data_IF_258923580219
#
_entry.id   IF_258923580219
#
_cell.length_a   1.000
_cell.length_b   1.000
_cell.length_c   1.000
_cell.angle_alpha   90.00
_cell.angle_beta   90.00
_cell.angle_gamma   90.00
#
_symmetry.space_group_name_H-M   'P 1'
#
loop_
_entity.id
_entity.type
_entity.pdbx_description
1 polymer ?
#
# COMPACT_ATOMS: atom_id res chain seq x y z
N UNK A 1 14.06 -13.44 21.48
CA UNK A 1 13.76 -14.56 21.16
C UNK A 1 12.60 -15.29 20.72
N UNK A 2 12.31 -15.25 19.27
CA UNK A 2 10.65 -15.41 19.08
C UNK A 2 10.83 -17.55 18.81
N UNK A 3 9.98 -17.66 20.09
CA UNK A 3 10.08 -19.45 20.36
C UNK A 3 9.26 -19.86 19.18
N UNK A 4 9.61 -20.49 18.82
CA UNK A 4 9.22 -21.31 17.46
C UNK A 4 7.80 -22.08 18.18
N UNK A 5 7.53 -22.59 19.42
CA UNK A 5 5.93 -22.60 19.41
C UNK A 5 4.90 -21.75 19.49
N UNK A 6 5.39 -20.12 18.99
CA UNK A 6 4.34 -19.05 19.18
C UNK A 6 4.47 -18.49 17.62
N UNK A 7 5.12 -19.37 16.96
CA UNK A 7 5.05 -18.72 15.47
C UNK A 7 5.26 -20.10 14.66
N UNK A 8 4.66 -19.40 13.06
CA UNK A 8 4.36 -20.24 12.15
C UNK A 8 5.33 -19.60 10.83
N UNK A 9 5.76 -20.68 10.25
CA UNK A 9 7.00 -20.43 8.86
C UNK A 9 5.86 -20.89 8.14
N UNK A 10 5.51 -19.63 7.11
CA UNK A 10 4.73 -20.45 5.67
C UNK A 10 6.00 -20.36 4.59
N UNK A 11 5.92 -20.95 3.62
CA UNK A 11 6.35 -20.92 2.18
C UNK A 11 5.50 -20.93 0.98
N UNK A 12 5.47 -19.44 0.34
CA UNK A 12 3.92 -19.08 -0.50
C UNK A 12 4.50 -18.79 -1.60
N UNK A 13 3.46 -19.66 -2.92
CA UNK A 13 3.93 -19.36 -4.06
C UNK A 13 3.53 -18.09 -4.59
N UNK A 14 4.55 -17.36 -5.53
CA UNK A 14 4.67 -16.17 -5.79
C UNK A 14 2.94 -15.76 -6.59
N UNK A 15 2.52 -16.92 -7.27
CA UNK A 15 1.46 -16.54 -8.29
C UNK A 15 0.12 -16.93 -7.47
N UNK A 16 0.14 -17.04 -5.80
CA UNK A 16 -0.90 -17.04 -5.14
C UNK A 16 -1.73 -15.75 -5.00
N UNK A 17 -2.91 -15.54 -4.82
CA UNK A 17 -3.73 -14.37 -5.16
C UNK A 17 -3.37 -13.95 -3.14
N UNK A 18 -3.12 -12.75 -3.06
CA UNK A 18 -2.26 -12.41 -2.03
C UNK A 18 -3.72 -12.66 -0.77
N UNK A 19 -5.06 -11.78 -1.21
CA UNK A 19 -6.36 -12.07 -0.38
C UNK A 19 -6.55 -13.36 0.18
N UNK A 20 -6.37 -14.35 -0.77
CA UNK A 20 -6.48 -15.73 -0.37
C UNK A 20 -5.76 -16.22 0.92
N UNK A 21 -4.56 -15.63 0.61
CA UNK A 21 -3.32 -16.09 1.27
C UNK A 21 -4.03 -15.50 3.37
N UNK A 22 -4.05 -14.22 3.00
CA UNK A 22 -4.36 -13.31 4.03
C UNK A 22 -5.60 -14.12 4.96
N UNK A 23 -6.74 -14.74 4.12
CA UNK A 23 -8.12 -15.29 5.07
C UNK A 23 -7.21 -16.50 4.86
N UNK A 24 -6.90 -17.26 4.18
CA UNK A 24 -6.23 -18.07 4.71
C UNK A 24 -5.35 -18.33 6.04
N UNK A 25 -5.02 -17.63 6.24
CA UNK A 25 -4.44 -17.17 7.67
C UNK A 25 -5.33 -16.54 8.97
N UNK A 26 -5.91 -16.55 8.69
CA UNK A 26 -7.33 -15.31 9.51
C UNK A 26 -8.12 -17.00 9.70
N UNK A 27 -8.19 -17.62 8.89
CA UNK A 27 -8.98 -19.32 9.48
C UNK A 27 -8.02 -19.98 10.01
N UNK A 28 -6.75 -19.69 10.02
CA UNK A 28 -6.09 -20.69 11.16
C UNK A 28 -5.23 -20.06 11.82
N UNK A 29 -6.22 -19.00 12.65
CA UNK A 29 -5.34 -17.72 13.75
C UNK A 29 -3.98 -17.50 13.69
N UNK A 30 -3.67 -17.13 12.72
CA UNK A 30 -2.44 -16.86 12.33
C UNK A 30 -2.56 -15.06 12.18
N UNK A 31 -1.46 -14.46 13.35
CA UNK A 31 -2.25 -13.14 13.17
C UNK A 31 -0.70 -12.13 12.67
N UNK A 32 -0.99 -11.28 12.03
CA UNK A 32 0.25 -10.51 11.34
C UNK A 32 -0.67 -9.33 10.21
N UNK A 33 -1.15 -10.50 9.14
CA UNK A 33 -1.24 -10.81 7.84
C UNK A 33 -3.01 -10.05 7.68
N UNK A 34 -3.75 -9.40 8.91
CA UNK A 34 -5.32 -8.97 8.55
C UNK A 34 -5.37 -7.77 8.21
N UNK A 35 -4.56 -7.06 8.63
CA UNK A 35 -4.41 -5.41 8.13
C UNK A 35 -4.17 -5.48 6.82
N UNK A 36 -3.46 -6.13 6.13
CA UNK A 36 -3.65 -6.40 4.78
C UNK A 36 -4.58 -7.05 3.82
N UNK A 37 -5.73 -7.30 4.43
CA UNK A 37 -6.55 -7.72 3.69
C UNK A 37 -7.58 -6.74 2.36
N UNK A 38 -7.48 -7.60 1.35
CA UNK A 38 -8.18 -7.26 0.29
C UNK A 38 -7.18 -6.18 -0.38
N UNK A 39 -6.26 -6.53 -0.44
CA UNK A 39 -4.83 -5.84 -1.44
C UNK A 39 -5.03 -6.95 -2.76
N UNK A 40 -5.08 -5.95 -3.68
CA UNK A 40 -5.07 -6.65 -5.18
C UNK A 40 -3.93 -7.14 -5.41
N UNK A 41 -3.57 -8.25 -6.35
CA UNK A 41 -2.30 -8.83 -6.43
C UNK A 41 -1.69 -10.36 -5.43
N UNK A 42 -0.89 -10.06 -6.10
CA UNK A 42 0.04 -11.81 -5.96
C UNK A 42 1.08 -11.46 -5.15
N UNK A 43 0.93 -12.60 -4.00
CA UNK A 43 2.42 -12.75 -2.96
C UNK A 43 3.82 -12.76 -3.48
N UNK A 44 4.07 -12.64 -4.54
CA UNK A 44 5.18 -12.27 -5.19
C UNK A 44 5.57 -10.78 -5.57
N UNK A 45 3.86 -9.72 -6.19
CA UNK A 45 4.35 -8.74 -6.18
C UNK A 45 4.07 -8.09 -4.47
N UNK A 46 3.50 -8.74 -3.64
CA UNK A 46 3.62 -8.33 -2.39
C UNK A 46 4.72 -8.08 -2.01
N UNK A 47 5.66 -8.71 -2.03
CA UNK A 47 7.32 -8.60 -1.60
C UNK A 47 8.50 -7.48 -2.75
N UNK A 48 7.65 -7.80 -3.99
CA UNK A 48 8.69 -6.61 -4.94
C UNK A 48 8.20 -5.15 -4.43
N UNK A 49 6.34 -5.12 -4.15
CA UNK A 49 6.18 -3.86 -3.96
C UNK A 49 6.39 -3.18 -2.43
N UNK A 50 6.87 -4.06 -1.64
CA UNK A 50 6.60 -3.97 0.07
C UNK A 50 4.94 -3.28 0.30
N UNK A 51 3.96 -4.25 -0.20
CA UNK A 51 2.71 -3.62 0.02
C UNK A 51 2.76 -3.27 1.88
N UNK A 52 1.35 -2.37 1.68
CA UNK A 52 1.36 -1.96 3.13
C UNK A 52 0.35 -1.19 3.21
N UNK A 53 -0.64 -1.65 4.35
CA UNK A 53 -2.17 -0.77 5.23
C UNK A 53 -2.21 -0.75 6.47
N UNK A 54 -2.69 -0.09 6.66
CA UNK A 54 -3.43 0.39 8.40
C UNK A 54 -2.37 0.18 8.86
N UNK A 55 -1.56 0.07 8.62
CA UNK A 55 0.05 0.42 10.25
C UNK A 55 0.74 -0.65 9.83
N UNK A 56 0.54 -1.84 8.77
CA UNK A 56 1.38 -2.52 8.60
C UNK A 56 1.83 -2.63 7.42
N UNK A 57 3.24 -3.34 7.15
CA UNK A 57 3.98 -3.38 5.45
C UNK A 57 4.55 -4.93 5.99
N UNK A 58 4.33 -5.51 4.55
CA UNK A 58 4.75 -7.10 4.05
C UNK A 58 5.74 -7.18 4.49
N UNK A 59 6.96 -6.44 4.90
CA UNK A 59 8.20 -6.88 4.88
C UNK A 59 8.28 -7.34 6.56
N UNK A 60 7.41 -7.04 7.39
CA UNK A 60 7.53 -6.61 8.96
C UNK A 60 6.66 -8.60 8.90
N UNK A 61 6.87 -9.18 7.89
CA UNK A 61 6.35 -10.32 7.72
C UNK A 61 7.37 -11.57 7.29
N UNK A 62 7.83 -10.94 6.12
CA UNK A 62 8.54 -11.80 5.75
C UNK A 62 9.55 -11.86 6.09
N UNK A 63 10.50 -13.13 5.65
CA UNK A 63 11.83 -13.40 6.06
C UNK A 63 12.84 -13.99 5.13
N UNK A 64 12.03 -14.30 4.09
CA UNK A 64 13.05 -14.63 3.11
C UNK A 64 12.27 -14.39 1.56
N UNK A 65 12.89 -13.90 0.12
CA UNK A 65 12.09 -14.11 -0.40
C UNK A 65 13.26 -14.61 -1.62
N UNK A 66 12.45 -15.96 -2.20
CA UNK A 66 12.98 -17.03 -3.45
C UNK A 66 12.98 -16.23 -4.75
N UNK A 67 13.94 -16.49 -5.53
CA UNK A 67 13.99 -16.34 -6.97
C UNK A 67 14.71 -16.96 -7.95
N UNK A 68 14.09 -16.42 -8.99
CA UNK A 68 15.20 -17.46 -10.31
C UNK A 68 15.24 -16.47 -11.50
N UNK A 69 16.92 -16.49 -12.30
CA UNK A 69 16.74 -15.57 -12.95
C UNK A 69 17.00 -16.04 -14.63
N UNK A 70 17.01 -15.10 -15.55
CA UNK A 70 16.90 -15.48 -16.81
C UNK A 70 17.91 -16.83 -17.05
N UNK A 71 19.40 -16.89 -16.76
CA UNK A 71 20.20 -17.74 -16.41
C UNK A 71 18.99 -19.43 -15.69
N UNK A 72 18.45 -19.29 -14.51
CA UNK A 72 17.76 -20.09 -13.98
C UNK A 72 18.79 -20.47 -12.68
N UNK A 73 19.38 -19.91 -12.49
CA UNK A 73 20.07 -19.36 -11.53
C UNK A 73 19.15 -18.89 -10.14
N UNK A 74 19.01 -20.09 -9.26
CA UNK A 74 17.91 -19.80 -7.88
C UNK A 74 19.04 -18.95 -7.29
N UNK A 75 17.99 -17.86 -6.04
CA UNK A 75 18.39 -17.51 -5.31
C UNK A 75 17.94 -16.68 -4.27
N UNK A 76 17.84 -17.18 -2.90
CA UNK A 76 17.15 -16.57 -1.64
C UNK A 76 18.04 -15.09 -1.26
N UNK A 77 17.00 -14.33 -0.82
CA UNK A 77 17.48 -13.03 -0.67
C UNK A 77 16.56 -13.16 1.12
N UNK A 78 17.40 -13.11 2.40
CA UNK A 78 16.86 -12.26 3.42
C UNK A 78 16.18 -11.15 3.52
N UNK A 79 15.49 -11.45 4.72
CA UNK A 79 14.21 -9.86 4.92
C UNK A 79 15.63 -8.92 4.50
N UNK A 80 17.04 -8.65 5.35
CA UNK A 80 17.58 -7.75 5.18
C UNK A 80 18.15 -7.22 3.96
N UNK A 81 18.63 -8.44 3.35
CA UNK A 81 18.98 -7.93 1.83
C UNK A 81 17.92 -7.69 0.55
N UNK A 82 16.39 -7.41 0.90
CA UNK A 82 15.56 -6.83 0.23
C UNK A 82 15.44 -5.70 -0.24
N UNK A 83 16.18 -4.76 0.75
CA UNK A 83 16.30 -3.60 1.35
C UNK A 83 15.20 -2.42 1.12
N UNK A 84 13.89 -3.23 1.64
CA UNK A 84 13.27 -3.13 2.15
C UNK A 84 12.96 -1.10 2.47
N UNK A 85 12.10 -0.75 2.09
CA UNK A 85 11.70 0.79 2.69
C UNK A 85 10.56 0.97 2.48
N UNK A 86 9.30 2.36 2.48
CA UNK A 86 8.21 2.41 1.86
C UNK A 86 7.85 2.52 0.48
N UNK A 87 7.15 1.25 -0.03
CA UNK A 87 7.11 1.49 -1.36
C UNK A 87 8.26 0.85 -2.59
N UNK A 88 9.41 0.26 -1.56
CA UNK A 88 10.40 -0.17 -2.63
C UNK A 88 11.05 -1.16 -1.74
N UNK A 89 11.67 -2.01 -2.64
CA UNK A 89 12.45 -2.85 -2.47
C UNK A 89 13.81 -2.87 -3.45
N UNK A 90 14.41 -4.33 -3.12
CA UNK A 90 15.80 -4.38 -4.18
C UNK A 90 14.96 -5.03 -5.59
N UNK A 91 13.78 -5.57 -5.53
CA UNK A 91 13.28 -6.06 -6.49
C UNK A 91 12.89 -5.05 -7.88
N UNK A 92 12.52 -3.89 -7.16
CA UNK A 92 12.17 -2.90 -8.46
C UNK A 92 13.39 -1.90 -8.93
N UNK A 93 14.52 -2.54 -8.82
CA UNK A 93 15.88 -1.83 -8.97
C UNK A 93 15.80 -2.33 -11.01
N UNK A 94 16.66 -1.54 -11.54
CA UNK A 94 16.77 -1.62 -13.23
C UNK A 94 17.45 -3.25 -12.97
N UNK A 95 18.31 -3.43 -12.35
CA UNK A 95 19.40 -4.56 -11.88
C UNK A 95 18.48 -6.18 -11.94
N UNK A 96 17.01 -5.82 -11.05
CA UNK A 96 16.37 -7.16 -10.89
C UNK A 96 15.14 -7.16 -11.94
N UNK A 97 15.30 -6.48 -13.16
CA UNK A 97 14.25 -7.22 -14.29
C UNK A 97 14.32 -8.03 -14.67
N UNK A 98 15.73 -9.15 -14.98
CA UNK A 98 15.74 -10.22 -15.34
C UNK A 98 15.64 -11.51 -14.15
N UNK A 99 15.07 -10.80 -12.87
CA UNK A 99 14.47 -11.55 -11.28
C UNK A 99 13.54 -11.87 -11.27
N UNK A 100 13.18 -13.21 -11.03
CA UNK A 100 11.42 -13.48 -11.27
C UNK A 100 11.63 -14.20 -9.66
N UNK A 101 10.69 -13.53 -8.41
CA UNK A 101 10.05 -13.95 -7.58
C UNK A 101 9.46 -15.95 -7.41
N UNK A 102 9.83 -16.31 -6.91
CA UNK A 102 9.20 -17.47 -7.42
C UNK A 102 8.61 -17.98 -5.64
N UNK A 103 8.80 -17.76 -4.77
CA UNK A 103 8.31 -18.15 -3.54
C UNK A 103 8.87 -16.93 -2.67
N UNK A 104 7.39 -16.66 -2.03
CA UNK A 104 7.84 -16.08 -0.55
C UNK A 104 7.86 -16.40 0.57
N UNK A 105 8.85 -16.69 2.08
CA UNK A 105 8.86 -17.04 3.14
C UNK A 105 8.24 -16.07 4.16
N UNK A 106 7.14 -16.55 5.14
CA UNK A 106 6.40 -15.44 6.05
C UNK A 106 6.65 -16.13 7.49
N UNK A 107 7.19 -15.37 8.46
CA UNK A 107 7.07 -15.65 9.94
C UNK A 107 5.74 -15.01 10.24
N UNK A 108 4.76 -15.65 10.84
CA UNK A 108 3.22 -14.96 11.33
C UNK A 108 3.20 -16.15 12.83
N UNK A 109 2.35 -15.13 13.66
CA UNK A 109 2.52 -15.02 14.89
C UNK A 109 0.92 -15.98 15.06
N UNK A 110 1.19 -17.09 16.64
CA UNK A 110 0.24 -17.45 16.56
C UNK A 110 -0.45 -16.99 18.36
N UNK A 111 0.35 -15.82 18.59
CA UNK A 111 -0.21 -15.02 20.01
C UNK A 111 -1.01 -14.28 19.58
N UNK A 112 -2.19 -13.80 19.54
CA UNK A 112 -3.00 -12.75 19.50
C UNK A 112 -2.62 -11.41 19.41
N UNK A 113 -1.99 -10.83 18.66
CA UNK A 113 -1.84 -9.32 18.96
C UNK A 113 -2.56 -8.47 17.82
N UNK A 114 -2.88 -7.28 17.84
CA UNK A 114 -3.88 -6.68 16.75
C UNK A 114 -3.13 -5.25 16.58
N UNK A 115 -2.88 -5.09 15.34
CA UNK A 115 -2.39 -3.52 15.20
C UNK A 115 -4.11 -2.28 15.17
N UNK A 116 -4.57 -1.57 15.72
CA UNK A 116 -5.66 -0.94 16.07
C UNK A 116 -5.36 0.45 15.29
N UNK A 117 -4.00 1.56 15.29
CA UNK A 117 -4.03 2.54 15.76
C UNK A 117 -4.10 3.43 14.36
N UNK A 118 -4.57 2.85 13.47
CA UNK A 118 -5.12 3.46 12.08
C UNK A 118 -5.46 3.77 11.65
N UNK A 119 -6.16 5.16 11.13
CA UNK A 119 -7.61 5.52 10.80
C UNK A 119 -8.37 5.31 11.62
N UNK A 120 -9.53 4.48 11.01
CA UNK A 120 -11.02 4.86 11.79
C UNK A 120 -10.96 3.27 12.41
N UNK A 121 -10.02 2.29 12.52
CA UNK A 121 -10.45 0.52 12.69
C UNK A 121 -11.21 0.53 14.04
N UNK A 122 -10.25 1.50 14.63
CA UNK A 122 -11.16 1.22 16.55
C UNK A 122 -12.36 1.38 16.42
N UNK A 123 -12.94 2.49 15.92
CA UNK A 123 -14.68 2.93 15.51
C UNK A 123 -15.05 2.23 15.25
N UNK A 124 -14.64 1.78 14.08
CA UNK A 124 -15.49 0.62 13.16
C UNK A 124 -15.56 -0.73 14.03
N UNK A 125 -14.68 -1.03 14.94
CA UNK A 125 -14.66 -2.34 15.79
C UNK A 125 -16.03 -2.10 16.58
N UNK A 126 -16.05 -0.91 16.97
CA UNK A 126 -17.08 -0.79 18.33
C UNK A 126 -18.38 -1.43 17.57
N UNK A 127 -18.76 -1.37 16.33
CA UNK A 127 -20.40 -1.85 15.87
C UNK A 127 -20.03 -3.61 16.12
N UNK A 128 -19.01 -4.26 16.49
CA UNK A 128 -19.21 -5.46 16.20
C UNK A 128 -18.65 -5.85 18.17
N UNK A 129 -19.36 -6.90 18.48
CA UNK A 129 -19.47 -7.29 20.24
C UNK A 129 -18.13 -7.82 20.14
N UNK A 130 -17.03 -8.72 20.04
CA UNK A 130 -15.91 -9.49 19.94
C UNK A 130 -15.23 -8.99 18.52
N UNK A 131 -14.23 -8.43 19.40
CA UNK A 131 -12.55 -8.55 18.70
C UNK A 131 -11.95 -10.03 18.28
N UNK A 132 -11.63 -10.21 17.33
CA UNK A 132 -10.84 -11.25 16.44
C UNK A 132 -10.38 -11.16 15.12
N UNK A 133 -9.56 -12.03 14.76
CA UNK A 133 -9.41 -11.22 13.53
C UNK A 133 -10.25 -12.20 12.19
N UNK A 134 -11.51 -12.68 12.32
CA UNK A 134 -12.50 -12.56 11.42
C UNK A 134 -13.10 -11.16 11.32
N UNK A 135 -13.29 -10.55 12.16
CA UNK A 135 -14.08 -9.34 12.67
C UNK A 135 -13.12 -8.51 12.17
N UNK A 136 -11.46 -8.11 12.57
CA UNK A 136 -10.60 -7.10 12.30
C UNK A 136 -10.76 -7.33 10.75
N UNK A 137 -10.42 -8.78 9.86
CA UNK A 137 -10.41 -8.96 8.61
C UNK A 137 -11.56 -7.89 8.29
N UNK A 138 -12.94 -8.59 8.54
CA UNK A 138 -14.07 -7.84 7.71
C UNK A 138 -14.09 -6.37 8.05
N UNK A 139 -13.73 -5.28 9.10
CA UNK A 139 -13.40 -3.88 9.09
C UNK A 139 -12.45 -3.73 8.36
N UNK A 140 -11.74 -4.21 8.34
CA UNK A 140 -10.57 -3.51 6.91
C UNK A 140 -10.97 -3.55 5.81
N UNK A 141 -11.92 -4.69 5.62
CA UNK A 141 -12.47 -5.03 4.11
C UNK A 141 -13.24 -3.87 3.71
N UNK A 142 -14.42 -3.80 4.82
CA UNK A 142 -15.26 -2.64 5.24
C UNK A 142 -15.11 -1.26 4.65
N UNK A 143 -14.04 -0.87 5.26
CA UNK A 143 -13.25 0.11 5.70
C UNK A 143 -12.93 0.56 3.56
N UNK A 144 -12.14 -0.43 3.26
CA UNK A 144 -11.79 -0.60 2.05
C UNK A 144 -12.54 -0.43 0.64
N UNK A 145 -13.24 -1.36 0.94
CA UNK A 145 -14.65 -1.20 -0.02
C UNK A 145 -15.35 0.18 0.21
N UNK A 146 -15.86 0.82 1.25
CA UNK A 146 -16.31 2.39 1.23
C UNK A 146 -15.43 3.34 0.68
N UNK A 147 -13.97 3.15 0.46
CA UNK A 147 -13.21 4.40 0.27
C UNK A 147 -13.23 3.98 -1.13
N UNK A 148 -12.23 2.61 -2.22
CA UNK A 148 -11.51 2.36 -3.12
C UNK A 148 -12.92 1.76 -4.19
N UNK A 149 -13.23 2.15 -5.36
CA UNK A 149 -14.09 1.82 -6.57
C UNK A 149 -13.40 0.32 -6.87
N UNK A 150 -14.25 -0.80 -7.00
CA UNK A 150 -14.21 -1.78 -7.42
C UNK A 150 -13.78 -1.82 -8.61
N UNK A 151 -12.51 -2.37 -9.52
CA UNK A 151 -11.98 -2.11 -10.60
C UNK A 151 -12.68 -2.58 -11.91
N UNK A 152 -13.81 -3.49 -11.29
CA UNK A 152 -14.44 -4.61 -12.54
C UNK A 152 -15.27 -4.02 -12.53
N UNK A 153 -15.74 -2.63 -11.55
CA UNK A 153 -17.26 -1.29 -12.17
C UNK A 153 -16.59 -0.79 -12.79
N UNK A 154 -15.55 0.36 -11.94
CA UNK A 154 -14.91 1.64 -12.07
C UNK A 154 -13.12 1.17 -12.53
N UNK A 155 -12.84 1.20 -13.74
CA UNK A 155 -11.34 0.95 -13.95
C UNK A 155 -10.43 1.63 -13.10
N UNK A 156 -9.62 1.44 -12.83
CA UNK A 156 -8.79 1.83 -11.76
C UNK A 156 -7.45 0.82 -11.86
N UNK A 157 -6.14 1.94 -10.65
CA UNK A 157 -5.26 0.92 -10.31
C UNK A 157 -5.42 1.01 -8.75
N UNK A 158 -5.93 1.13 -8.12
CA UNK A 158 -5.63 1.99 -6.48
C UNK A 158 -5.51 3.00 -6.52
N UNK A 159 -4.70 3.51 -4.96
CA UNK A 159 -3.95 4.42 -5.05
C UNK A 159 -2.87 4.37 -5.73
N UNK A 160 -3.55 5.83 -6.55
CA UNK A 160 -2.20 6.53 -7.96
C UNK A 160 -0.84 7.00 -7.44
N UNK A 161 -0.84 7.33 -6.26
CA UNK A 161 0.59 8.42 -5.70
C UNK A 161 0.67 8.05 -4.61
N UNK A 162 1.92 7.97 -4.44
CA UNK A 162 2.51 7.82 -3.05
C UNK A 162 2.32 9.12 -2.49
N UNK A 163 2.33 8.69 -0.93
CA UNK A 163 2.43 10.30 -0.14
C UNK A 163 3.79 10.54 0.02
N UNK A 164 4.46 11.59 -0.18
CA UNK A 164 5.79 12.14 -0.10
C UNK A 164 5.79 12.10 1.49
N UNK A 165 7.19 12.03 1.37
CA UNK A 165 8.27 12.53 2.73
C UNK A 165 9.12 13.59 2.35
N UNK A 166 8.96 14.21 3.31
CA UNK A 166 9.72 15.41 3.38
C UNK A 166 10.13 15.90 4.39
N UNK A 167 11.43 16.60 4.63
CA UNK A 167 12.18 17.40 5.19
C UNK A 167 10.85 18.05 6.58
N UNK A 168 11.20 18.08 7.76
CA UNK A 168 10.16 18.59 9.22
C UNK A 168 10.52 19.62 8.90
N UNK A 169 11.76 20.60 8.63
CA UNK A 169 11.56 21.97 8.38
C UNK A 169 10.38 22.34 7.32
N UNK A 170 10.25 21.93 6.19
CA UNK A 170 9.04 22.05 5.28
C UNK A 170 8.14 21.99 5.42
N UNK A 171 7.60 21.13 6.32
CA UNK A 171 6.58 20.35 6.94
C UNK A 171 6.10 21.75 7.71
N UNK A 172 6.65 21.99 8.62
CA UNK A 172 6.67 23.32 9.83
C UNK A 172 6.17 24.27 9.19
N UNK A 173 6.58 25.21 7.98
CA UNK A 173 6.27 25.98 7.19
C UNK A 173 5.04 25.82 6.05
N UNK A 174 4.73 24.27 5.87
CA UNK A 174 3.62 24.44 5.43
C UNK A 174 2.30 24.70 6.63
N UNK A 175 2.56 23.59 7.67
CA UNK A 175 1.64 23.79 8.97
C UNK A 175 0.85 24.89 9.57
N UNK A 176 2.50 26.37 9.28
CA UNK A 176 1.67 27.58 9.48
C UNK A 176 0.55 28.08 8.88
N UNK A 177 1.08 27.92 7.41
CA UNK A 177 -0.28 28.31 6.80
C UNK A 177 -1.68 26.86 6.82
N UNK A 178 -1.27 25.85 6.91
CA UNK A 178 -2.38 25.00 6.95
C UNK A 178 -2.24 24.04 8.19
N UNK A 179 -2.97 24.88 9.31
CA UNK A 179 -2.75 24.53 10.73
C UNK A 179 -3.42 22.85 10.83
N UNK A 180 -4.18 22.14 9.67
CA UNK A 180 -5.26 21.50 9.62
C UNK A 180 -4.39 19.83 8.80
N UNK A 181 -3.06 19.95 8.60
CA UNK A 181 -2.47 19.60 7.65
C UNK A 181 -2.01 17.96 8.39
N UNK A 182 -2.74 16.75 7.91
CA UNK A 182 -2.16 15.57 8.47
C UNK A 182 -1.02 15.40 7.83
N UNK A 183 -0.16 14.77 9.47
CA UNK A 183 1.18 13.77 9.10
C UNK A 183 1.37 12.58 10.18
N UNK A 184 2.73 12.35 9.40
CA UNK A 184 2.85 10.69 10.03
C UNK A 184 4.52 10.90 10.32
N UNK A 185 5.19 10.96 11.74
CA UNK A 185 6.31 10.68 11.53
C UNK A 185 7.03 9.57 11.23
N UNK A 186 7.99 9.91 10.29
CA UNK A 186 8.97 9.24 9.78
C UNK A 186 10.33 8.54 10.86
N UNK A 187 11.00 10.01 10.76
CA UNK A 187 11.95 9.72 12.08
C UNK A 187 11.98 11.59 12.42
N UNK A 188 12.85 11.36 13.31
CA UNK A 188 13.20 13.17 13.75
C UNK A 188 13.38 14.25 12.91
N UNK A 189 14.01 14.33 11.55
CA UNK A 189 14.26 15.04 10.43
C UNK A 189 13.10 14.90 9.41
N UNK A 190 12.51 13.52 9.15
CA UNK A 190 11.23 13.60 8.25
C UNK A 190 9.95 13.65 8.56
N UNK A 191 9.13 14.00 7.61
CA UNK A 191 7.69 13.65 7.83
C UNK A 191 6.95 13.11 6.62
N UNK A 192 5.98 11.91 6.66
CA UNK A 192 5.30 11.86 5.41
C UNK A 192 3.54 12.28 5.24
N UNK A 193 3.44 13.01 3.99
CA UNK A 193 2.13 13.66 4.01
C UNK A 193 1.32 12.72 3.44
N UNK A 194 0.24 13.30 3.76
CA UNK A 194 -1.08 12.05 2.71
C UNK A 194 -1.18 13.02 1.48
N UNK A 195 -0.85 12.88 0.55
CA UNK A 195 -0.90 13.29 -0.93
C UNK A 195 -2.44 13.29 -0.99
N UNK A 196 -3.51 12.48 -0.83
CA UNK A 196 -4.66 12.48 -1.12
C UNK A 196 -5.58 13.93 0.42
N UNK A 197 -5.09 14.32 0.72
CA UNK A 197 -5.22 15.33 1.40
C UNK A 197 -4.62 16.56 0.62
N UNK A 198 -3.25 16.68 -0.42
CA UNK A 198 -3.07 17.89 -1.21
C UNK A 198 -3.69 17.90 -1.79
N UNK A 199 -4.44 16.73 -2.69
CA UNK A 199 -4.81 16.56 -4.23
C UNK A 199 -6.44 17.19 -3.74
N UNK A 200 -7.17 16.91 -2.86
CA UNK A 200 -8.13 17.81 -2.23
C UNK A 200 -8.13 19.04 -2.04
N UNK A 201 -7.05 18.96 -1.06
CA UNK A 201 -7.17 21.21 -0.90
C UNK A 201 -6.74 21.50 -2.59
N UNK A 202 -6.21 20.95 -3.71
CA UNK A 202 -6.05 21.16 -4.97
C UNK A 202 -7.58 21.58 -5.46
N UNK A 203 -8.36 20.81 -5.40
CA UNK A 203 -9.72 20.47 -5.70
C UNK A 203 -9.89 19.55 -7.19
N UNK A 204 -9.09 18.72 -6.77
CA UNK A 204 -9.03 17.72 -7.64
C UNK A 204 -10.09 16.64 -7.55
N UNK A 205 -10.30 16.39 -6.48
CA UNK A 205 -11.37 15.41 -5.51
C UNK A 205 -12.79 15.88 -6.10
N UNK A 206 -12.95 14.14 -6.93
CA UNK A 206 -14.49 14.69 -7.90
C UNK A 206 -13.95 15.00 -9.26
N UNK A 207 -12.91 15.61 -9.48
CA UNK A 207 -12.62 16.56 -10.70
C UNK A 207 -12.17 15.31 -12.01
N UNK A 208 -12.95 16.29 -13.12
CA UNK A 208 -12.41 15.14 -14.24
C UNK A 208 -11.38 16.17 -15.28
N UNK A 209 -10.87 15.27 -16.27
CA UNK A 209 -9.95 15.86 -17.31
C UNK A 209 -10.48 15.09 -18.21
N UNK A 210 -11.28 15.31 -18.93
CA UNK A 210 -11.65 14.81 -20.52
C UNK A 210 -12.24 13.09 -19.62
N UNK A 211 -11.94 11.54 -20.26
CA UNK A 211 -12.79 10.44 -19.74
C UNK A 211 -11.96 10.27 -19.07
N UNK A 212 -10.84 10.60 -18.00
CA UNK A 212 -10.11 10.61 -16.99
C UNK A 212 -10.82 11.18 -15.74
N UNK A 213 -10.63 11.06 -14.39
CA UNK A 213 -11.07 11.87 -13.28
C UNK A 213 -10.43 11.06 -12.20
N UNK A 214 -10.66 11.81 -10.89
CA UNK A 214 -10.24 11.94 -9.38
C UNK A 214 -11.73 11.16 -8.92
N UNK A 215 -11.34 9.94 -8.03
CA UNK A 215 -12.42 9.64 -7.73
C UNK A 215 -13.08 10.96 -6.41
N UNK A 216 -14.32 10.61 -6.44
CA UNK A 216 -15.55 11.43 -5.98
C UNK A 216 -15.17 11.34 -3.99
N UNK A 217 -14.56 9.77 -3.75
CA UNK A 217 -14.54 9.28 -2.15
C UNK A 217 -13.17 9.34 -1.72
N UNK A 218 -12.26 9.47 -3.00
CA UNK A 218 -10.84 8.85 -2.33
C UNK A 218 -10.13 9.19 -3.69
N UNK A 219 -9.24 10.97 -2.94
CA UNK A 219 -8.31 11.89 -3.93
C UNK A 219 -7.04 11.13 -4.64
N UNK A 220 -6.88 9.98 -3.87
CA UNK A 220 -5.43 8.74 -4.02
C UNK A 220 -5.70 7.93 -5.89
N UNK A 221 -7.29 7.88 -5.55
CA UNK A 221 -7.84 7.08 -7.00
C UNK A 221 -8.40 7.92 -7.75
N UNK A 222 -7.01 7.80 -9.48
CA UNK A 222 -7.67 7.74 -11.01
C UNK A 222 -8.65 6.87 -11.07
N UNK A 223 -9.51 6.82 -12.33
CA UNK A 223 -10.43 6.61 -12.54
C UNK A 223 -10.65 6.78 -13.58
N UNK A 224 -11.05 5.89 -14.42
CA UNK A 224 -11.47 5.51 -16.15
C UNK A 224 -12.80 5.84 -16.33
N UNK A 225 -13.52 7.31 -16.24
CA UNK A 225 -14.78 7.52 -16.53
C UNK A 225 -15.82 7.16 -17.56
N UNK A 226 -15.14 6.23 -18.61
CA UNK A 226 -15.68 6.04 -19.83
C UNK A 226 -14.47 6.11 -21.30
N UNK A 227 -14.14 5.26 -21.73
CA UNK A 227 -13.27 5.23 -22.75
C UNK A 227 -11.94 6.04 -22.52
N UNK A 228 -11.24 6.45 -21.57
CA UNK A 228 -9.94 6.56 -21.16
C UNK A 228 -8.75 5.63 -21.17
N UNK A 229 -8.00 6.26 -22.21
CA UNK A 229 -6.68 5.66 -22.35
C UNK A 229 -5.46 5.73 -21.50
N UNK A 230 -4.46 5.39 -21.44
CA UNK A 230 -3.44 5.14 -20.38
C UNK A 230 -2.60 6.69 -20.72
N UNK A 231 -2.67 7.41 -21.98
CA UNK A 231 -2.47 8.68 -21.74
C UNK A 231 -3.62 9.46 -21.35
N UNK A 232 -4.86 9.72 -21.34
CA UNK A 232 -5.48 10.24 -20.72
C UNK A 232 -5.35 10.58 -19.02
N UNK A 233 -5.26 9.20 -18.70
CA UNK A 233 -4.64 8.81 -17.23
C UNK A 233 -3.38 9.48 -17.05
N UNK A 234 -2.31 9.53 -17.37
CA UNK A 234 -0.74 10.08 -17.42
C UNK A 234 -1.24 12.12 -17.41
N UNK A 235 -2.43 12.01 -18.34
CA UNK A 235 -2.07 13.85 -18.42
C UNK A 235 -2.91 13.81 -16.90
N UNK A 236 -4.12 13.79 -16.75
CA UNK A 236 -4.81 13.80 -15.37
C UNK A 236 -3.54 13.73 -14.60
N UNK A 237 -2.98 12.48 -14.20
CA UNK A 237 -1.71 12.66 -13.04
C UNK A 237 -0.97 13.73 -13.15
N UNK A 238 -0.58 14.28 -14.66
CA UNK A 238 0.35 14.99 -14.41
C UNK A 238 -0.07 16.59 -13.93
N UNK A 239 -1.56 16.99 -14.32
CA UNK A 239 -2.02 17.74 -13.99
C UNK A 239 -2.37 18.08 -12.80
N UNK A 240 -2.73 17.30 -11.46
CA UNK A 240 -2.65 16.99 -10.22
C UNK A 240 -1.22 17.12 -9.89
N UNK A 241 -0.07 16.48 -10.27
CA UNK A 241 1.64 16.71 -9.69
C UNK A 241 1.28 18.31 -10.40
N UNK A 242 0.95 18.99 -10.91
CA UNK A 242 1.21 20.15 -11.12
C UNK A 242 0.73 21.03 -10.32
N UNK A 243 -0.07 20.68 -10.27
CA UNK A 243 -1.14 21.77 -8.85
C UNK A 243 -0.66 21.49 -7.87
N UNK A 244 -0.08 20.16 -7.29
CA UNK A 244 0.31 20.14 -5.95
C UNK A 244 1.82 20.89 -5.51
N UNK A 245 2.41 20.62 -6.58
CA UNK A 245 3.65 21.13 -6.62
C UNK A 245 3.51 22.87 -6.42
N UNK A 246 2.76 23.52 -7.40
CA UNK A 246 2.20 24.41 -7.62
C UNK A 246 1.96 25.33 -5.86
N UNK A 247 0.92 24.19 -5.50
CA UNK A 247 0.26 25.01 -4.21
C UNK A 247 1.40 25.09 -2.81
N UNK A 248 2.01 23.15 -2.82
CA UNK A 248 2.60 22.58 -1.85
C UNK A 248 4.42 23.25 -1.81
N UNK A 249 4.96 23.36 -3.28
CA UNK A 249 6.35 23.04 -3.59
C UNK A 249 6.63 21.48 -3.03
N UNK A 250 5.71 20.90 -3.22
CA UNK A 250 6.07 19.30 -2.81
C UNK A 250 5.80 18.32 -4.21
N UNK A 251 6.74 17.67 -4.91
CA UNK A 251 6.50 16.93 -5.83
C UNK A 251 5.71 15.64 -5.05
N UNK A 252 4.50 15.30 -5.35
CA UNK A 252 4.28 13.58 -5.64
C UNK A 252 4.24 12.55 -6.82
N UNK A 253 4.85 11.51 -6.01
CA UNK A 253 5.14 10.31 -7.59
C UNK A 253 3.83 9.22 -7.61
N UNK A 254 3.79 8.75 -8.90
CA UNK A 254 2.76 7.86 -8.82
C UNK A 254 3.87 6.36 -8.36
N UNK A 255 2.43 5.77 -7.54
CA UNK A 255 3.09 4.31 -7.31
C UNK A 255 3.17 3.64 -8.35
N UNK A 256 2.08 3.54 -9.10
CA UNK A 256 2.37 2.93 -10.47
C UNK A 256 3.12 2.49 -11.42
N UNK A 257 3.08 1.63 -12.04
CA UNK A 257 4.35 1.68 -13.27
C UNK A 257 3.61 1.43 -14.37
N UNK A 258 4.06 2.69 -15.55
CA UNK A 258 3.86 2.99 -16.28
C UNK A 258 4.67 1.96 -17.61
N UNK A 259 4.12 1.26 -18.39
CA UNK A 259 4.43 0.01 -19.05
C UNK A 259 4.24 1.06 -20.83
N UNK A 260 5.07 1.32 -21.24
CA UNK A 260 5.46 1.73 -22.26
C UNK A 260 5.22 1.01 -23.74
#
# INVERSE_FOLDING_TARGET
>A
EMCIRDSVWVRVGAGVVWDDFVAWCVKRHWYGAENLSLIPGEVGASAVQNIGAYGVEVKDLITSVETINMAREKRIYGVDECGYSYRKSLFKQPEMKAVFVTYVNFCLSKREHYTLDYGTIRQELEKYPVLNLETLRRVIIDIRQSKLPDPKVLGNAGSFFMNPIVPRRQFESLQREYPDMPHYDVDTGRVKIPAAWMIDRCGWKGKALGPAAVHGRQALVLVNSGGATGADIVALSDAVRASVREKFGIDIHPEVCLIK
#
